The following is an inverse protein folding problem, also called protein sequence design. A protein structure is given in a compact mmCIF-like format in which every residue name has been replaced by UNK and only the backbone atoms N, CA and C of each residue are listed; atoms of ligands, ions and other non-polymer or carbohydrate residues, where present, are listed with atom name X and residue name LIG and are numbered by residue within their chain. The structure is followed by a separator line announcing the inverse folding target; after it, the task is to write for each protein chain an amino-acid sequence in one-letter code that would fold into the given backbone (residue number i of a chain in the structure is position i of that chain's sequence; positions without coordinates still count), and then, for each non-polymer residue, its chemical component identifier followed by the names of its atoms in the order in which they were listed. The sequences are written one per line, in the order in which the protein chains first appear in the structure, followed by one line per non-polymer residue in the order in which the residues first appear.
data_IF_535315130619
#
_entry.id   IF_535315130619
#
_cell.length_a   1.000
_cell.length_b   1.000
_cell.length_c   1.000
_cell.angle_alpha   90.00
_cell.angle_beta   90.00
_cell.angle_gamma   90.00
#
_symmetry.space_group_name_H-M   'P 1'
#
loop_
_entity.id
_entity.type
_entity.pdbx_description
1 polymer ?
#
# COMPACT_ATOMS: atom_id res chain seq x y z
N UNK A 1 1.22 33.66 -80.62
CA UNK A 1 2.22 32.27 -80.18
C UNK A 1 2.37 32.18 -78.44
N UNK A 2 1.27 31.57 -78.14
CA UNK A 2 1.01 31.72 -76.58
C UNK A 2 1.77 30.64 -75.56
N UNK A 3 2.91 30.96 -74.85
CA UNK A 3 3.75 29.55 -74.42
C UNK A 3 2.79 29.47 -72.66
N UNK A 4 2.04 28.35 -72.28
CA UNK A 4 1.32 28.13 -71.24
C UNK A 4 2.60 27.58 -70.32
N UNK A 5 2.53 28.33 -69.22
CA UNK A 5 3.84 27.52 -67.90
C UNK A 5 2.87 26.72 -67.46
N UNK A 6 3.49 26.09 -67.25
CA UNK A 6 2.45 24.54 -66.14
C UNK A 6 3.42 24.95 -64.57
N UNK A 7 2.45 25.46 -63.60
CA UNK A 7 3.50 25.26 -62.46
C UNK A 7 3.50 23.75 -61.84
N UNK A 8 4.40 23.48 -61.00
CA UNK A 8 4.39 22.13 -60.35
C UNK A 8 3.91 22.45 -59.08
N UNK A 9 2.55 21.77 -58.77
CA UNK A 9 2.05 21.55 -57.24
C UNK A 9 3.27 20.43 -56.73
N UNK A 10 3.32 20.41 -55.72
CA UNK A 10 4.10 20.28 -54.66
C UNK A 10 2.97 19.55 -53.68
N UNK A 11 2.77 18.54 -53.63
CA UNK A 11 2.00 17.72 -52.25
C UNK A 11 2.70 17.50 -51.28
N UNK A 12 2.28 18.52 -50.21
CA UNK A 12 3.26 17.88 -48.94
C UNK A 12 2.84 16.51 -48.32
N UNK A 13 3.03 15.94 -48.37
CA UNK A 13 2.81 14.79 -47.77
C UNK A 13 2.93 14.89 -46.31
N UNK A 14 2.08 14.48 -45.59
CA UNK A 14 1.70 14.18 -43.66
C UNK A 14 3.25 13.29 -43.62
N UNK A 15 3.99 14.42 -42.93
CA UNK A 15 5.02 13.52 -42.29
C UNK A 15 4.41 12.95 -40.55
N UNK A 16 3.74 11.15 -41.04
CA UNK A 16 3.48 10.85 -39.79
C UNK A 16 5.02 10.58 -38.76
N UNK A 17 4.67 11.54 -36.95
CA UNK A 17 5.90 11.27 -36.06
C UNK A 17 5.82 9.72 -36.06
N UNK A 18 7.23 9.63 -35.41
CA UNK A 18 7.13 8.18 -35.22
C UNK A 18 6.46 7.53 -33.95
N UNK A 19 5.61 6.90 -33.92
CA UNK A 19 4.55 6.50 -32.75
C UNK A 19 6.23 6.10 -31.63
N UNK A 20 6.05 6.63 -30.41
CA UNK A 20 6.69 6.41 -29.39
C UNK A 20 6.32 4.93 -28.92
N UNK A 21 7.14 4.05 -29.23
CA UNK A 21 6.85 2.24 -28.08
C UNK A 21 5.87 2.45 -26.58
N UNK A 22 4.92 1.53 -26.54
CA UNK A 22 4.71 1.82 -25.45
C UNK A 22 5.72 1.27 -24.30
N UNK A 23 6.07 2.23 -23.58
CA UNK A 23 6.96 1.78 -22.49
C UNK A 23 6.46 0.61 -21.74
N UNK A 24 7.25 0.00 -21.64
CA UNK A 24 7.21 -1.60 -21.32
C UNK A 24 6.59 -1.74 -19.93
N UNK A 25 5.80 -2.35 -19.32
CA UNK A 25 5.37 -2.07 -18.21
C UNK A 25 6.54 -2.59 -16.68
N UNK A 26 6.60 -1.89 -16.15
CA UNK A 26 8.22 -1.80 -15.14
C UNK A 26 7.54 -3.42 -14.54
N UNK A 27 6.75 -4.13 -14.34
CA UNK A 27 6.68 -5.45 -13.76
C UNK A 27 7.11 -6.49 -14.41
N UNK A 28 7.15 -6.57 -15.70
CA UNK A 28 8.38 -7.87 -15.94
C UNK A 28 9.46 -7.46 -15.87
N UNK A 29 10.07 -6.45 -15.73
CA UNK A 29 11.66 -5.99 -15.35
C UNK A 29 12.20 -6.56 -13.64
N UNK A 30 11.00 -6.18 -12.98
CA UNK A 30 10.86 -6.88 -11.77
C UNK A 30 10.66 -8.16 -11.51
N UNK A 31 10.18 -9.04 -12.13
CA UNK A 31 9.83 -10.44 -12.32
C UNK A 31 11.26 -10.85 -12.82
N UNK A 32 11.54 -10.32 -13.80
CA UNK A 32 12.67 -10.66 -14.61
C UNK A 32 14.14 -10.86 -13.41
N UNK A 33 14.32 -10.02 -12.90
CA UNK A 33 15.31 -9.34 -12.16
C UNK A 33 15.23 -10.41 -10.67
N UNK A 34 13.90 -10.53 -10.29
CA UNK A 34 13.88 -12.06 -9.68
C UNK A 34 14.08 -12.97 -9.40
N UNK A 35 13.90 -13.73 -11.06
CA UNK A 35 14.41 -14.97 -11.74
C UNK A 35 15.56 -15.01 -12.12
N UNK A 36 16.26 -14.26 -12.27
CA UNK A 36 17.78 -13.92 -12.30
C UNK A 36 18.59 -14.22 -10.68
N UNK A 37 18.31 -13.42 -10.02
CA UNK A 37 18.48 -13.27 -8.55
C UNK A 37 18.24 -15.03 -7.85
N UNK A 38 17.05 -15.52 -8.19
CA UNK A 38 16.44 -16.72 -8.50
C UNK A 38 17.87 -17.67 -8.56
N UNK A 39 18.14 -18.19 -9.62
CA UNK A 39 18.56 -18.49 -10.71
C UNK A 39 20.27 -19.00 -10.57
N UNK A 40 20.49 -17.30 -9.45
CA UNK A 40 22.05 -16.96 -8.86
C UNK A 40 21.91 -18.02 -7.38
N UNK A 41 21.09 -18.41 -6.92
CA UNK A 41 20.55 -19.22 -5.60
C UNK A 41 20.61 -21.12 -6.01
N UNK A 42 19.96 -21.42 -6.91
CA UNK A 42 19.88 -22.76 -7.28
C UNK A 42 21.32 -23.77 -7.69
N UNK A 43 22.37 -22.96 -8.03
CA UNK A 43 23.57 -23.65 -8.46
C UNK A 43 24.35 -23.61 -7.14
N UNK A 44 24.00 -23.44 -5.56
CA UNK A 44 24.91 -23.71 -4.33
C UNK A 44 24.82 -24.98 -3.93
N UNK A 45 25.12 -25.50 -3.85
CA UNK A 45 25.71 -26.89 -3.13
C UNK A 45 25.96 -26.41 -1.35
N UNK A 46 25.15 -26.53 -0.99
CA UNK A 46 24.80 -26.04 0.83
C UNK A 46 24.73 -24.73 1.24
N UNK A 47 24.83 -24.28 2.45
CA UNK A 47 24.28 -22.62 2.82
C UNK A 47 24.17 -21.49 1.76
N UNK A 48 23.37 -20.94 1.57
CA UNK A 48 23.01 -20.03 0.39
C UNK A 48 23.86 -18.83 1.31
N UNK A 49 24.91 -18.01 0.44
CA UNK A 49 25.55 -17.28 1.12
C UNK A 49 24.95 -16.13 1.08
N UNK A 50 25.16 -15.46 2.94
CA UNK A 50 23.92 -14.34 2.90
C UNK A 50 23.93 -13.24 1.80
N UNK A 51 24.95 -12.89 1.04
CA UNK A 51 24.45 -11.91 0.03
C UNK A 51 23.90 -12.32 -1.27
N UNK A 52 24.07 -13.65 -1.36
CA UNK A 52 22.93 -14.09 -2.40
C UNK A 52 21.22 -13.97 -2.06
N UNK A 53 21.24 -14.64 -0.39
CA UNK A 53 19.97 -14.32 0.40
C UNK A 53 19.52 -12.95 0.20
N UNK A 54 20.16 -12.08 0.32
CA UNK A 54 20.16 -10.29 0.73
C UNK A 54 19.63 -9.41 -0.89
N UNK A 55 20.07 -10.83 -2.02
CA UNK A 55 19.89 -10.10 -3.26
C UNK A 55 18.58 -10.67 -3.92
N UNK A 56 18.25 -11.93 -3.36
CA UNK A 56 16.64 -12.43 -3.60
C UNK A 56 15.57 -11.80 -2.96
N UNK A 57 15.94 -11.59 -1.96
CA UNK A 57 15.02 -10.81 -0.92
C UNK A 57 14.90 -9.76 -1.19
N UNK A 58 15.59 -8.66 -1.61
CA UNK A 58 15.90 -7.16 -2.43
C UNK A 58 15.02 -8.23 -3.66
N UNK A 59 15.24 -8.54 -4.55
CA UNK A 59 14.64 -8.86 -5.60
C UNK A 59 13.06 -9.14 -5.87
N UNK A 60 12.53 -10.11 -4.59
CA UNK A 60 11.18 -10.23 -4.24
C UNK A 60 10.62 -9.05 -3.55
N UNK A 61 11.09 -7.91 -2.86
CA UNK A 61 10.78 -6.67 -2.69
C UNK A 61 10.49 -5.95 -3.74
N UNK A 62 10.91 -5.72 -4.61
CA UNK A 62 10.82 -5.30 -5.51
C UNK A 62 9.70 -5.64 -6.83
N UNK A 63 9.64 -6.87 -6.83
CA UNK A 63 8.30 -7.32 -7.50
C UNK A 63 7.09 -6.80 -6.49
N UNK A 64 7.42 -7.01 -5.32
CA UNK A 64 5.80 -6.26 -4.77
C UNK A 64 5.63 -4.94 -4.57
N UNK A 65 6.75 -4.56 -5.24
CA UNK A 65 6.51 -2.57 -5.06
C UNK A 65 6.40 -2.08 -6.20
N UNK A 66 6.29 -3.04 -7.13
CA UNK A 66 6.20 -2.84 -8.59
C UNK A 66 4.55 -2.69 -9.29
N UNK A 67 4.28 -1.87 -9.12
CA UNK A 67 2.58 -1.15 -9.69
C UNK A 67 2.53 -1.63 -10.98
N UNK A 68 2.02 -2.64 -11.75
CA UNK A 68 1.62 -2.77 -13.07
C UNK A 68 0.80 -1.77 -13.45
N UNK A 69 1.11 -1.07 -14.45
CA UNK A 69 0.59 -0.03 -15.15
C UNK A 69 -0.36 -0.60 -16.28
N UNK A 70 -0.24 -1.54 -16.65
CA UNK A 70 -0.97 -2.92 -17.84
C UNK A 70 -1.75 -3.98 -17.38
N UNK A 71 -2.78 -4.56 -17.85
CA UNK A 71 -3.53 -5.54 -17.72
C UNK A 71 -2.75 -6.98 -17.69
N UNK A 72 -1.44 -6.60 -19.10
CA UNK A 72 -0.64 -8.15 -19.27
C UNK A 72 0.01 -7.53 -17.60
N UNK A 73 0.58 -7.12 -17.50
CA UNK A 73 1.63 -6.52 -15.94
C UNK A 73 0.42 -7.01 -15.08
N UNK A 74 -0.47 -6.86 -14.84
CA UNK A 74 -1.27 -7.28 -13.82
C UNK A 74 -1.41 -8.92 -13.89
N UNK A 75 -1.69 -9.62 -14.80
CA UNK A 75 -1.71 -10.72 -14.91
C UNK A 75 -0.37 -11.50 -15.16
N UNK A 76 1.04 -10.58 -15.12
CA UNK A 76 2.36 -11.45 -14.82
C UNK A 76 2.29 -11.58 -13.31
N UNK A 77 2.33 -10.38 -12.64
CA UNK A 77 2.45 -10.46 -11.24
C UNK A 77 1.60 -11.51 -10.49
N UNK A 78 -0.10 -11.48 -11.03
CA UNK A 78 -0.25 -12.41 -10.15
C UNK A 78 -0.41 -14.02 -10.32
N UNK A 79 0.02 -14.29 -12.07
CA UNK A 79 0.96 -15.76 -11.98
C UNK A 79 2.31 -15.54 -11.58
N UNK A 80 2.80 -14.75 -11.26
CA UNK A 80 4.18 -15.00 -10.14
C UNK A 80 3.74 -15.24 -9.02
N UNK A 81 2.54 -14.32 -8.11
CA UNK A 81 2.46 -14.77 -6.75
C UNK A 81 1.92 -16.28 -6.34
N UNK A 82 0.74 -16.72 -8.20
CA UNK A 82 0.87 -18.06 -8.07
C UNK A 82 1.93 -19.06 -7.93
N UNK A 83 2.84 -18.75 -8.81
CA UNK A 83 4.18 -19.49 -8.58
C UNK A 83 4.55 -19.22 -7.26
N UNK A 84 4.72 -18.29 -6.44
CA UNK A 84 5.44 -18.44 -5.42
C UNK A 84 4.67 -18.95 -4.56
N UNK A 85 3.47 -18.87 -3.99
CA UNK A 85 2.37 -19.68 -3.22
C UNK A 85 2.92 -21.46 -3.65
N UNK A 86 2.72 -21.78 -4.91
CA UNK A 86 3.25 -23.09 -5.35
C UNK A 86 4.24 -23.34 -4.68
N UNK A 87 5.63 -22.69 -4.81
CA UNK A 87 7.15 -22.93 -3.97
C UNK A 87 6.79 -23.44 -2.38
N UNK A 88 6.13 -22.33 -2.31
CA UNK A 88 5.88 -22.44 -0.61
C UNK A 88 5.32 -23.36 0.16
N UNK A 89 4.20 -24.13 -0.63
CA UNK A 89 3.41 -25.36 -0.54
C UNK A 89 4.72 -26.65 -0.44
N UNK A 90 5.69 -26.41 -0.78
CA UNK A 90 6.55 -27.86 -0.57
C UNK A 90 7.82 -27.47 0.14
N UNK A 91 7.73 -26.26 1.13
CA UNK A 91 8.60 -26.09 1.43
C UNK A 91 9.12 -25.14 2.68
N UNK A 92 8.09 -24.66 3.13
CA UNK A 92 7.90 -23.72 4.69
C UNK A 92 6.91 -24.65 5.08
N UNK A 93 6.65 -24.73 6.67
CA UNK A 93 5.47 -25.02 7.90
C UNK A 93 4.52 -23.73 7.83
N UNK A 94 4.78 -22.72 6.94
CA UNK A 94 3.81 -21.60 7.14
C UNK A 94 2.51 -21.97 5.82
N UNK A 95 2.22 -22.80 5.69
CA UNK A 95 1.11 -23.56 4.80
C UNK A 95 -0.44 -22.81 5.32
N UNK A 96 -0.81 -22.24 4.13
CA UNK A 96 -1.77 -22.31 4.19
C UNK A 96 -2.33 -22.58 2.45
N UNK A 97 -3.32 -23.83 2.51
CA UNK A 97 -3.94 -24.19 1.26
C UNK A 97 -4.86 -22.81 0.24
N UNK A 98 -5.64 -21.91 1.70
CA UNK A 98 -6.27 -20.89 1.10
C UNK A 98 -5.25 -20.20 0.56
N UNK A 99 -4.10 -19.50 0.88
CA UNK A 99 -2.93 -18.56 0.07
C UNK A 99 -3.02 -19.18 -0.89
N UNK A 100 -2.89 -20.31 -1.51
CA UNK A 100 -2.51 -20.73 -2.89
C UNK A 100 -3.94 -21.17 -3.51
N UNK A 101 -5.06 -21.22 -3.35
CA UNK A 101 -6.20 -21.08 -3.91
C UNK A 101 -6.46 -19.71 -3.83
N UNK A 102 -6.29 -18.35 -2.83
CA UNK A 102 -6.81 -17.03 -2.92
C UNK A 102 -5.84 -17.11 -4.58
N UNK A 103 -4.46 -17.06 -4.37
CA UNK A 103 -3.59 -16.56 -5.22
C UNK A 103 -4.04 -16.81 -7.04
N UNK A 104 -4.59 -18.08 -6.77
CA UNK A 104 -5.04 -18.76 -7.60
C UNK A 104 -6.41 -18.17 -8.78
N UNK A 105 -7.04 -17.32 -7.24
CA UNK A 105 -8.40 -16.80 -7.80
C UNK A 105 -8.34 -15.58 -8.89
N UNK A 106 -7.62 -15.00 -7.85
CA UNK A 106 -6.78 -13.51 -7.79
C UNK A 106 -6.25 -13.29 -9.34
N UNK A 107 -5.53 -14.55 -9.96
CA UNK A 107 -4.81 -14.62 -11.04
C UNK A 107 -5.79 -15.54 -12.24
N UNK A 108 -6.77 -16.07 -11.77
CA UNK A 108 -7.54 -16.61 -13.22
C UNK A 108 -8.69 -15.18 -13.05
N UNK A 109 -9.38 -15.22 -12.00
CA UNK A 109 -9.57 -13.07 -12.25
C UNK A 109 -9.52 -12.00 -13.15
N UNK A 110 -7.85 -11.86 -12.75
CA UNK A 110 -7.15 -11.16 -13.26
C UNK A 110 -6.96 -11.46 -15.05
N UNK A 111 -6.68 -12.59 -15.40
CA UNK A 111 -6.80 -13.10 -16.66
C UNK A 111 -8.31 -12.89 -17.76
N UNK A 112 -9.45 -13.30 -16.98
CA UNK A 112 -10.69 -13.32 -17.33
C UNK A 112 -10.98 -11.78 -17.78
N UNK A 113 -10.24 -10.66 -17.28
CA UNK A 113 -10.02 -9.41 -17.60
C UNK A 113 -8.91 -8.76 -18.68
N UNK A 114 -8.39 -9.61 -18.94
CA UNK A 114 -7.71 -9.64 -20.29
C UNK A 114 -7.89 -9.31 -21.14
N UNK A 115 -8.28 -8.21 -21.92
CA UNK A 115 -9.58 -8.07 -22.93
C UNK A 115 -10.00 -6.68 -23.00
N UNK A 116 -10.22 -6.31 -21.61
CA UNK A 116 -11.20 -5.31 -21.10
C UNK A 116 -10.25 -3.95 -21.95
N UNK A 117 -10.36 -2.95 -22.66
CA UNK A 117 -9.61 -1.91 -22.82
C UNK A 117 -9.07 -1.53 -21.33
N UNK A 118 -7.88 -0.21 -21.94
CA UNK A 118 -6.71 -0.12 -20.37
C UNK A 118 -7.76 0.45 -19.51
N UNK A 119 -7.69 -0.12 -18.08
CA UNK A 119 -8.43 -0.08 -16.94
C UNK A 119 -8.28 1.84 -16.77
N UNK A 120 -7.69 2.85 -16.87
CA UNK A 120 -8.33 4.11 -17.41
C UNK A 120 -7.40 5.14 -18.06
N UNK A 121 -7.88 6.22 -19.13
CA UNK A 121 -7.33 7.35 -19.49
C UNK A 121 -5.94 7.78 -18.35
N UNK A 122 -4.83 7.27 -19.11
CA UNK A 122 -3.40 8.15 -17.66
C UNK A 122 -3.56 9.44 -17.63
N UNK A 123 -5.12 10.13 -17.82
CA UNK A 123 -5.71 11.77 -17.76
C UNK A 123 -5.85 11.82 -16.83
N UNK A 124 -6.52 10.88 -15.86
CA UNK A 124 -7.62 10.93 -14.47
C UNK A 124 -6.89 11.30 -13.21
N UNK A 125 -5.51 10.54 -13.16
CA UNK A 125 -4.73 10.56 -11.83
C UNK A 125 -4.90 11.99 -11.09
N UNK A 126 -5.24 12.83 -11.29
CA UNK A 126 -5.10 13.88 -10.64
C UNK A 126 -6.09 14.31 -10.12
N UNK A 127 -7.71 13.65 -10.38
CA UNK A 127 -8.97 14.18 -9.47
C UNK A 127 -8.68 13.07 -8.57
N UNK A 128 -8.46 11.83 -8.86
CA UNK A 128 -8.36 10.52 -7.25
C UNK A 128 -7.45 10.74 -6.30
N UNK A 129 -5.98 11.55 -6.55
CA UNK A 129 -4.97 11.85 -5.69
C UNK A 129 -5.29 13.37 -5.03
N UNK A 130 -7.15 13.59 -5.80
CA UNK A 130 -7.52 15.11 -4.62
C UNK A 130 -8.29 14.77 -3.65
N UNK A 131 -8.30 13.43 -3.36
CA UNK A 131 -9.20 13.20 -2.59
C UNK A 131 -8.53 12.96 -0.89
N UNK A 132 -8.74 13.83 -0.06
CA UNK A 132 -8.19 13.88 1.37
C UNK A 132 -7.91 12.80 2.18
N UNK A 133 -8.87 11.34 1.95
CA UNK A 133 -8.71 10.58 2.31
C UNK A 133 -7.68 9.69 1.79
N UNK A 134 -7.03 9.50 0.69
CA UNK A 134 -5.74 8.76 0.24
C UNK A 134 -4.78 9.27 1.33
N UNK A 135 -4.99 10.54 1.78
CA UNK A 135 -3.54 11.16 2.29
C UNK A 135 -3.36 10.41 3.52
N UNK A 136 -5.20 10.47 4.28
CA UNK A 136 -4.79 10.44 5.80
C UNK A 136 -4.54 8.55 5.74
N UNK A 137 -5.31 8.27 4.96
CA UNK A 137 -4.97 6.30 5.39
C UNK A 137 -3.48 6.15 5.13
N UNK A 138 -2.62 7.19 4.49
CA UNK A 138 -1.20 7.07 4.40
C UNK A 138 -0.61 7.38 5.65
N UNK A 139 -0.73 8.37 5.89
CA UNK A 139 -0.50 9.37 7.23
C UNK A 139 -0.79 8.28 8.35
N UNK A 140 -1.84 7.44 8.46
CA UNK A 140 -2.38 6.78 9.22
C UNK A 140 -1.39 5.73 9.77
N UNK A 141 -1.00 4.51 8.32
CA UNK A 141 0.14 3.74 8.28
C UNK A 141 1.33 4.22 8.78
N UNK A 142 1.70 4.78 8.09
CA UNK A 142 3.31 5.43 8.93
C UNK A 142 3.07 5.25 10.53
N UNK A 143 1.72 6.14 10.81
CA UNK A 143 1.59 6.49 12.49
C UNK A 143 1.24 5.35 12.84
N UNK A 144 1.20 4.27 12.50
CA UNK A 144 1.13 2.89 13.15
C UNK A 144 2.48 2.08 12.90
N UNK A 145 3.01 2.34 12.18
CA UNK A 145 4.45 1.93 11.73
C UNK A 145 5.70 2.35 13.23
N UNK A 146 5.47 3.40 13.28
CA UNK A 146 6.11 4.79 13.98
C UNK A 146 5.67 3.82 15.62
N UNK A 147 4.43 4.08 15.85
CA UNK A 147 3.80 3.22 17.05
C UNK A 147 4.72 2.06 17.47
N UNK A 148 4.17 0.95 16.07
CA UNK A 148 4.67 -0.34 16.60
C UNK A 148 6.49 -0.37 17.07
N UNK A 149 7.18 0.38 16.44
CA UNK A 149 8.48 0.75 16.51
C UNK A 149 8.93 1.46 17.74
N UNK A 150 8.07 1.91 17.97
CA UNK A 150 8.33 2.83 19.61
C UNK A 150 7.92 1.70 20.86
N UNK A 151 7.33 1.09 20.43
CA UNK A 151 6.42 0.09 21.97
C UNK A 151 7.74 -0.95 21.47
N UNK A 152 8.28 -1.27 20.24
CA UNK A 152 9.41 -2.53 20.32
C UNK A 152 10.82 -1.92 20.93
N UNK A 153 11.04 -0.85 20.95
CA UNK A 153 11.91 -0.19 21.47
C UNK A 153 12.06 0.27 23.00
N UNK A 154 10.83 0.52 23.47
CA UNK A 154 10.15 0.67 24.78
C UNK A 154 10.15 -1.16 25.31
N UNK A 155 9.95 -1.96 24.72
CA UNK A 155 9.70 -3.42 25.44
C UNK A 155 11.56 -4.04 25.62
N UNK A 156 11.74 -3.64 24.45
CA UNK A 156 13.44 -3.70 23.74
C UNK A 156 14.32 -3.24 25.72
N UNK A 157 14.30 -1.99 25.45
CA UNK A 157 14.87 -1.40 26.75
C UNK A 157 14.15 -2.06 28.31
N UNK A 158 12.80 -2.16 28.39
CA UNK A 158 12.23 -3.00 29.87
C UNK A 158 13.34 -4.41 30.20
N UNK A 159 13.41 -4.85 28.95
CA UNK A 159 13.59 -6.60 29.08
C UNK A 159 15.18 -6.58 29.29
N UNK A 160 16.27 -5.83 28.25
CA UNK A 160 17.34 -5.29 28.67
C UNK A 160 18.00 -4.90 29.50
N UNK A 161 16.99 -3.70 30.42
CA UNK A 161 16.85 -3.37 31.58
C UNK A 161 17.54 -4.57 32.99
N UNK A 162 18.29 -3.28 33.66
CA UNK A 162 19.11 -4.27 34.49
C UNK A 162 17.80 -4.55 36.28
N UNK A 163 18.22 -5.39 36.88
CA UNK A 163 16.76 -5.56 37.80
C UNK A 163 17.20 -4.19 39.17
N UNK A 164 16.00 -3.65 38.59
CA UNK A 164 16.29 -2.03 38.85
C UNK A 164 16.32 -2.28 40.71
N UNK A 165 15.80 -2.81 41.59
CA UNK A 165 16.39 -3.36 42.72
C UNK A 165 17.96 -4.05 43.62
N UNK A 166 18.58 -3.88 42.56
CA UNK A 166 19.93 -4.23 42.45
C UNK A 166 21.19 -2.76 41.69
N UNK A 167 20.25 -2.01 41.52
CA UNK A 167 20.77 -0.65 41.17
C UNK A 167 21.26 -0.18 42.29
N UNK A 168 22.66 0.80 42.14
CA UNK A 168 23.46 1.76 42.99
C UNK A 168 21.99 2.83 42.92
N UNK A 169 21.50 3.70 43.57
CA UNK A 169 20.15 5.15 43.42
C UNK A 169 20.40 5.85 42.70
N UNK A 170 22.33 6.21 42.23
CA UNK A 170 22.00 7.38 41.43
C UNK A 170 22.13 6.78 39.55
N UNK A 171 22.06 5.34 39.39
CA UNK A 171 22.31 4.82 38.20
C UNK A 171 20.87 4.11 37.79
N UNK A 172 19.92 3.98 39.19
CA UNK A 172 18.51 3.93 38.71
C UNK A 172 17.99 5.34 38.45
N UNK A 173 18.11 6.21 39.02
CA UNK A 173 17.79 7.17 38.46
C UNK A 173 17.82 7.98 37.70
N UNK A 174 19.01 7.20 36.85
CA UNK A 174 19.26 7.56 35.13
C UNK A 174 18.21 6.83 34.34
N UNK A 175 18.45 5.70 34.65
CA UNK A 175 17.62 4.23 34.16
C UNK A 175 15.92 4.73 34.02
N UNK A 176 15.36 5.01 34.98
CA UNK A 176 14.20 5.68 35.60
C UNK A 176 13.80 6.74 34.42
N UNK A 177 14.59 8.15 34.23
CA UNK A 177 14.45 8.97 33.15
C UNK A 177 14.51 8.44 31.99
N UNK A 178 15.52 7.47 31.34
CA UNK A 178 15.65 7.23 30.54
C UNK A 178 14.32 6.51 30.03
N UNK A 179 13.78 5.36 31.02
CA UNK A 179 12.55 4.97 30.35
C UNK A 179 11.19 5.60 30.45
N UNK A 180 11.32 6.62 31.77
CA UNK A 180 9.89 7.36 31.53
C UNK A 180 10.37 8.20 29.82
N UNK A 181 10.97 8.83 29.41
CA UNK A 181 11.49 9.26 27.91
C UNK A 181 10.86 8.55 26.80
N UNK A 182 11.60 6.68 26.91
CA UNK A 182 10.87 5.96 26.19
C UNK A 182 9.07 5.89 26.12
N UNK A 183 8.68 5.88 27.41
CA UNK A 183 7.56 5.68 27.56
C UNK A 183 6.72 6.87 27.03
N UNK A 184 7.08 8.16 26.83
CA UNK A 184 6.60 9.30 26.55
C UNK A 184 6.35 8.96 25.20
N UNK A 185 7.55 8.56 24.53
CA UNK A 185 7.77 9.20 23.18
C UNK A 185 6.29 7.72 22.52
N UNK A 186 6.49 6.42 23.30
CA UNK A 186 5.53 5.67 23.07
C UNK A 186 4.02 6.33 22.89
N UNK A 187 3.72 6.92 23.97
CA UNK A 187 2.51 7.59 24.61
C UNK A 187 2.08 8.55 23.06
N UNK A 188 3.36 9.21 22.97
CA UNK A 188 3.12 10.64 21.45
C UNK A 188 2.94 9.80 20.25
N UNK A 189 3.47 8.88 19.72
CA UNK A 189 3.50 8.04 18.67
C UNK A 189 2.15 7.06 18.40
N UNK A 190 1.22 7.38 19.87
CA UNK A 190 -0.19 6.07 20.28
C UNK A 190 -0.86 7.38 19.64
N UNK A 191 -1.02 8.50 20.47
CA UNK A 191 -1.84 9.42 20.30
C UNK A 191 -1.82 9.82 18.92
N UNK A 192 -0.76 10.18 18.23
CA UNK A 192 -0.77 10.55 17.17
C UNK A 192 -1.58 9.37 15.70
N UNK A 193 -1.67 8.55 16.25
CA UNK A 193 -2.41 6.93 15.51
C UNK A 193 -3.91 7.24 15.91
N UNK A 194 -3.86 7.11 17.25
CA UNK A 194 -5.65 7.47 17.83
C UNK A 194 -5.95 9.08 16.81
N UNK A 195 -5.16 10.10 16.69
CA UNK A 195 -5.92 11.30 16.36
C UNK A 195 -6.47 10.85 14.98
N UNK A 196 -5.30 9.92 13.82
CA UNK A 196 -5.12 10.21 12.58
C UNK A 196 -6.99 8.79 12.56
N UNK A 197 -6.75 8.43 13.51
CA UNK A 197 -8.00 7.31 13.18
C UNK A 197 -9.22 7.86 12.95
N UNK A 198 -9.46 9.24 14.32
CA UNK A 198 -10.29 10.33 14.64
C UNK A 198 -10.65 10.85 13.48
N UNK A 199 -9.68 11.32 12.62
CA UNK A 199 -9.44 11.89 11.15
C UNK A 199 -10.40 11.55 10.06
N UNK A 200 -10.14 10.16 10.21
CA UNK A 200 -10.42 9.03 8.85
C UNK A 200 -11.78 8.86 9.03
N UNK A 201 -12.48 8.83 10.17
CA UNK A 201 -13.76 8.57 10.55
C UNK A 201 -14.70 9.86 10.07
N UNK A 202 -13.89 10.68 10.20
CA UNK A 202 -15.02 12.37 9.99
C UNK A 202 -14.15 13.02 8.98
N UNK A 203 -13.49 12.57 8.15
CA UNK A 203 -13.08 13.27 7.38
C UNK A 203 -13.66 12.83 6.24
N UNK A 204 -14.74 13.59 5.70
CA UNK A 204 -15.16 13.35 3.94
C UNK A 204 -14.84 12.94 2.61
N UNK A 205 -15.06 11.91 2.32
CA UNK A 205 -14.43 11.73 0.97
C UNK A 205 -15.13 12.20 -0.05
N UNK A 206 -14.38 12.54 -0.53
CA UNK A 206 -14.55 13.71 -1.72
C UNK A 206 -15.18 12.90 -3.44
N UNK A 207 -14.82 11.72 -3.12
CA UNK A 207 -15.26 11.01 -4.29
C UNK A 207 -15.27 9.40 -3.92
N UNK A 208 -16.20 8.81 -4.87
CA UNK A 208 -16.13 7.05 -4.97
C UNK A 208 -15.47 6.40 -4.22
N UNK A 209 -14.33 6.69 -5.34
CA UNK A 209 -13.08 5.82 -5.03
C UNK A 209 -12.56 6.23 -3.45
N UNK A 210 -12.69 6.85 -2.98
CA UNK A 210 -12.33 7.26 -1.72
C UNK A 210 -13.06 7.04 -0.65
N UNK A 211 -14.39 6.98 -0.71
CA UNK A 211 -15.52 6.15 0.03
C UNK A 211 -15.19 4.79 0.13
N UNK A 212 -15.01 4.15 -1.33
CA UNK A 212 -14.58 2.48 -1.08
C UNK A 212 -12.92 2.67 -0.29
N UNK A 213 -12.25 3.16 -0.47
CA UNK A 213 -10.98 3.09 -0.02
C UNK A 213 -10.82 3.49 1.67
N UNK A 214 -11.89 4.06 2.15
CA UNK A 214 -12.02 4.07 3.56
C UNK A 214 -12.67 3.32 3.76
N UNK A 215 -13.87 2.51 3.51
CA UNK A 215 -14.16 1.72 4.16
C UNK A 215 -13.95 0.14 3.94
N UNK A 216 -12.85 0.03 3.10
CA UNK A 216 -12.22 -1.12 3.19
C UNK A 216 -11.14 -1.37 4.23
N UNK A 217 -10.52 -0.15 4.30
CA UNK A 217 -9.32 0.59 5.18
C UNK A 217 -9.66 0.02 6.44
N UNK A 218 -10.84 0.64 7.37
CA UNK A 218 -11.25 0.56 8.33
C UNK A 218 -12.15 -0.72 8.38
N UNK A 219 -12.48 -1.46 7.92
CA UNK A 219 -13.31 -2.54 8.20
C UNK A 219 -12.55 -3.75 8.56
N UNK A 220 -11.62 -3.87 8.80
CA UNK A 220 -10.35 -4.63 9.83
C UNK A 220 -10.50 -4.00 11.48
N UNK A 221 -10.54 -2.75 11.45
CA UNK A 221 -10.63 -1.96 12.88
C UNK A 221 -11.37 -2.08 13.06
N UNK A 222 -13.28 -2.19 12.64
CA UNK A 222 -14.07 -2.33 13.19
C UNK A 222 -14.70 -3.67 13.89
N UNK A 223 -13.41 -4.61 12.95
CA UNK A 223 -13.75 -6.03 13.03
C UNK A 223 -13.21 -6.83 14.35
N UNK A 224 -11.67 -6.30 14.55
CA UNK A 224 -11.12 -6.57 15.54
C UNK A 224 -11.25 -6.19 16.86
N UNK A 225 -12.31 -6.96 17.82
CA UNK A 225 -13.19 -6.95 19.16
C UNK A 225 -12.37 -6.86 19.72
N UNK A 226 -11.33 -7.64 20.23
CA UNK A 226 -10.08 -7.53 21.29
C UNK A 226 -9.15 -6.79 21.33
N UNK A 227 -9.13 -6.06 20.08
CA UNK A 227 -7.65 -4.88 20.51
C UNK A 227 -7.57 -3.51 19.36
N UNK A 228 -8.99 -3.20 19.49
CA UNK A 228 -9.19 -2.34 18.06
C UNK A 228 -8.76 -0.74 18.60
N UNK A 229 -7.68 -0.48 17.67
CA UNK A 229 -7.32 0.99 18.28
C UNK A 229 -8.22 2.32 17.82
N UNK A 230 -9.36 1.88 17.36
CA UNK A 230 -10.36 3.01 17.60
C UNK A 230 -10.46 3.18 19.10
N UNK A 231 -10.67 5.10 19.33
CA UNK A 231 -11.05 5.82 19.99
C UNK A 231 -12.45 5.73 20.59
N UNK A 232 -12.68 5.19 21.91
CA UNK A 232 -13.98 4.97 22.55
C UNK A 232 -15.25 5.93 21.90
N UNK A 233 -14.92 7.20 22.09
CA UNK A 233 -16.03 8.13 21.59
C UNK A 233 -15.20 9.43 20.01
N UNK A 234 -15.76 9.64 19.78
CA UNK A 234 -14.89 11.06 18.72
C UNK A 234 -16.35 11.95 18.80
N UNK A 235 -15.86 12.79 18.72
CA UNK A 235 -16.30 14.33 18.61
C UNK A 235 -17.12 14.38 17.08
N UNK A 236 -18.59 14.46 16.84
CA UNK A 236 -18.85 15.09 15.52
C UNK A 236 -19.64 16.14 15.62
N UNK A 237 -18.98 17.54 15.56
CA UNK A 237 -19.55 18.88 16.07
C UNK A 237 -19.31 19.18 17.73
N UNK A 238 -20.59 18.89 17.99
CA UNK A 238 -21.05 19.15 19.97
C UNK A 238 -21.35 17.97 20.61
N UNK A 239 -21.92 16.64 19.50
CA UNK A 239 -22.22 15.42 19.97
C UNK A 239 -20.70 14.25 20.11
N UNK A 240 -21.06 13.88 21.54
CA UNK A 240 -19.89 12.64 21.07
C UNK A 240 -21.03 11.44 20.68
N UNK A 241 -20.00 10.73 19.79
CA UNK A 241 -20.84 9.26 19.21
C UNK A 241 -19.79 8.44 19.16
N UNK A 242 -20.14 7.56 19.28
CA UNK A 242 -18.95 6.02 18.90
C UNK A 242 -18.35 6.39 17.57
N UNK A 243 -17.26 5.83 17.02
CA UNK A 243 -16.27 5.79 15.95
C UNK A 243 -17.53 5.45 14.75
N UNK A 244 -18.31 4.29 14.78
CA UNK A 244 -18.82 3.30 13.68
C UNK A 244 -19.88 4.42 13.78
N UNK A 245 -20.23 4.88 14.52
CA UNK A 245 -21.67 6.21 13.61
C UNK A 245 -21.48 7.30 13.57
N UNK A 246 -20.20 7.87 13.63
CA UNK A 246 -19.47 8.97 13.00
C UNK A 246 -18.57 8.29 11.84
N UNK A 247 -18.25 7.28 11.47
CA UNK A 247 -18.00 7.16 10.06
C UNK A 247 -19.29 6.65 9.13
N UNK A 248 -20.12 6.27 9.52
CA UNK A 248 -21.50 5.86 8.76
C UNK A 248 -22.24 7.13 8.90
N UNK A 249 -22.31 8.23 9.64
CA UNK A 249 -22.34 9.80 9.19
C UNK A 249 -21.61 9.58 8.29
N UNK A 250 -20.72 10.03 7.97
CA UNK A 250 -19.46 10.63 7.55
C UNK A 250 -19.98 10.10 5.96
N UNK A 251 -19.39 9.07 5.49
CA UNK A 251 -19.71 8.14 4.33
C UNK A 251 -20.99 8.57 3.90
N UNK A 252 -22.48 8.31 4.56
CA UNK A 252 -23.50 8.67 3.76
C UNK A 252 -23.57 9.83 3.35
N UNK A 253 -22.96 11.02 4.04
CA UNK A 253 -23.10 12.58 4.01
C UNK A 253 -22.47 12.87 2.34
N UNK A 254 -21.23 11.73 2.38
CA UNK A 254 -20.30 11.88 1.33
C UNK A 254 -20.82 11.48 -0.01
N UNK A 255 -21.80 10.33 0.06
CA UNK A 255 -22.53 10.20 -0.89
C UNK A 255 -23.30 10.35 -1.23
N UNK A 256 -23.85 11.39 -0.74
CA UNK A 256 -25.06 11.95 -0.89
C UNK A 256 -24.57 13.15 -1.64
N UNK A 257 -23.84 13.84 -1.11
CA UNK A 257 -22.76 14.86 -1.75
C UNK A 257 -22.39 14.73 -3.33
N UNK A 258 -21.36 13.45 -3.33
CA UNK A 258 -21.09 13.19 -4.53
C UNK A 258 -22.13 12.69 -5.57
N UNK A 259 -23.69 12.23 -4.70
CA UNK A 259 -24.54 12.33 -5.98
C UNK A 259 -25.62 13.37 -6.33
N UNK A 260 -25.29 14.27 -5.77
CA UNK A 260 -25.89 15.86 -6.11
C UNK A 260 -25.06 16.42 -7.08
N UNK A 261 -23.72 16.35 -6.65
CA UNK A 261 -22.98 17.14 -7.89
C UNK A 261 -22.98 16.64 -9.41
N UNK A 262 -23.99 14.89 -9.23
CA UNK A 262 -23.84 14.74 -10.64
C UNK A 262 -24.91 15.10 -11.44
N UNK A 263 -25.60 15.36 -10.57
CA UNK A 263 -27.19 16.04 -11.47
C UNK A 263 -27.37 17.48 -11.44
N UNK A 264 -26.37 18.40 -10.87
CA UNK A 264 -26.04 19.61 -11.54
C UNK A 264 -25.64 20.21 -12.10
#
# INVERSE_FOLDING_TARGET
MNSIVALPIIAAVPTIAPAIPPEADPIFGAIDGYRQALAACVPVDGDIPDALSDRLCNASRAVMRTRPVSPAGLAALTGWMRERADDMRDCSTWHSEDLCALAATIDDATRGMSGLKAWSPAAGRNEERSDPTFALIEEHRAAEIAFKEAVHVEFGYEKSGPEVDKMKPRSRGVYEREFEQLQASTEDAGDRMCDLVQQLVTTSPTTLAGTVALCTYLEPMFNDMEGSNLPDEVTVGDDEVGPQGAFAGTVAQSIKNILNRRTA
#
